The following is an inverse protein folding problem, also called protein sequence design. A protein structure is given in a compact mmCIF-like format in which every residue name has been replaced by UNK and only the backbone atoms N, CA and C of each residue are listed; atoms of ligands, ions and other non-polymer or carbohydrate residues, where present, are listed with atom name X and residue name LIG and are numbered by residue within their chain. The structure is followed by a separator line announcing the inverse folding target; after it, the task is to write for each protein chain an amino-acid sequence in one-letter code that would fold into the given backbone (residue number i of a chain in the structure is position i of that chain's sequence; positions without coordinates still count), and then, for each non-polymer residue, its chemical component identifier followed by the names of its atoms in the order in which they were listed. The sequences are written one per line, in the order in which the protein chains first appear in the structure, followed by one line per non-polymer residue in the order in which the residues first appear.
data_IF_965049071759
#
_entry.id   IF_965049071759
#
_cell.length_a   1.000
_cell.length_b   1.000
_cell.length_c   1.000
_cell.angle_alpha   90.00
_cell.angle_beta   90.00
_cell.angle_gamma   90.00
#
_symmetry.space_group_name_H-M   'P 1'
#
loop_
_entity.id
_entity.type
_entity.pdbx_description
1 polymer ?
#
# COMPACT_ATOMS: atom_id res chain seq x y z
N UNK A 1 22.32 -11.64 -36.53
CA UNK A 1 22.84 -11.20 -34.95
C UNK A 1 22.46 -10.04 -34.14
N UNK A 2 22.32 -8.25 -35.32
CA UNK A 2 21.97 -7.51 -34.49
C UNK A 2 20.72 -7.30 -34.20
N UNK A 3 19.78 -7.81 -35.22
CA UNK A 3 18.08 -7.32 -34.64
C UNK A 3 17.85 -8.63 -33.29
N UNK A 4 18.14 -9.41 -33.24
CA UNK A 4 18.04 -10.17 -31.95
C UNK A 4 18.42 -8.99 -30.61
N UNK A 5 19.62 -8.77 -31.03
CA UNK A 5 19.91 -7.45 -29.82
C UNK A 5 18.56 -6.60 -29.62
N UNK A 6 18.45 -5.87 -30.57
CA UNK A 6 17.69 -4.68 -30.70
C UNK A 6 16.51 -5.59 -30.13
N UNK A 7 15.66 -6.43 -30.14
CA UNK A 7 14.70 -6.70 -30.17
C UNK A 7 15.13 -7.07 -28.22
N UNK A 8 16.18 -7.89 -27.38
CA UNK A 8 16.06 -8.19 -26.50
C UNK A 8 16.27 -6.64 -25.38
N UNK A 9 16.99 -6.08 -26.54
CA UNK A 9 16.94 -4.65 -25.58
C UNK A 9 15.72 -3.90 -25.15
N UNK A 10 14.57 -3.84 -26.17
CA UNK A 10 13.37 -3.15 -26.54
C UNK A 10 12.31 -4.16 -24.95
N UNK A 11 12.80 -5.39 -25.02
CA UNK A 11 12.08 -6.20 -24.05
C UNK A 11 12.37 -5.67 -22.58
N UNK A 12 13.74 -5.83 -22.73
CA UNK A 12 14.13 -5.27 -21.01
C UNK A 12 13.85 -4.18 -21.19
N UNK A 13 14.05 -2.51 -21.51
CA UNK A 13 13.34 -1.76 -21.39
C UNK A 13 12.01 -1.63 -21.05
N UNK A 14 11.37 -2.36 -21.22
CA UNK A 14 9.33 -2.88 -21.35
C UNK A 14 9.91 -3.18 -20.29
N UNK A 15 9.96 -4.07 -19.91
CA UNK A 15 10.58 -4.46 -18.59
C UNK A 15 10.40 -3.92 -17.38
N UNK A 16 11.45 -2.96 -17.57
CA UNK A 16 12.31 -2.18 -16.97
C UNK A 16 11.51 -1.34 -15.91
N UNK A 17 10.70 -0.90 -17.52
CA UNK A 17 9.70 0.56 -17.65
C UNK A 17 8.43 0.50 -16.27
N UNK A 18 8.15 -1.32 -16.78
CA UNK A 18 7.09 -1.88 -16.34
C UNK A 18 6.99 -2.05 -14.64
N UNK A 19 8.01 -2.22 -14.23
CA UNK A 19 8.78 -2.73 -13.00
C UNK A 19 8.85 -0.89 -12.17
N UNK A 20 9.33 0.22 -13.34
CA UNK A 20 9.96 1.43 -12.75
C UNK A 20 7.87 2.16 -12.27
N UNK A 21 7.11 2.04 -13.18
CA UNK A 21 6.01 2.38 -12.85
C UNK A 21 5.24 1.48 -11.80
N UNK A 22 4.60 0.44 -11.56
CA UNK A 22 5.04 -1.03 -10.72
C UNK A 22 5.55 -0.18 -9.10
N UNK A 23 6.16 0.10 -9.12
CA UNK A 23 7.28 0.86 -7.79
C UNK A 23 6.72 1.88 -7.32
N UNK A 24 5.99 2.98 -8.21
CA UNK A 24 6.04 4.30 -8.20
C UNK A 24 4.75 4.88 -8.11
N UNK A 25 4.03 4.50 -8.22
CA UNK A 25 2.13 4.79 -8.28
C UNK A 25 2.05 5.06 -7.19
N UNK A 26 2.21 5.07 -5.83
CA UNK A 26 1.68 5.80 -4.59
C UNK A 26 2.54 6.73 -4.53
N UNK A 27 1.23 7.51 -4.19
CA UNK A 27 2.15 8.97 -4.36
C UNK A 27 2.18 9.49 -2.50
N UNK A 28 1.14 8.83 -1.79
CA UNK A 28 1.42 9.63 -0.20
C UNK A 28 0.74 8.35 0.62
N UNK A 29 1.38 7.60 1.76
CA UNK A 29 0.57 7.21 2.32
C UNK A 29 0.70 7.92 4.35
N UNK A 30 -0.64 7.81 4.79
CA UNK A 30 -0.27 8.01 5.78
C UNK A 30 -0.89 7.40 7.06
N UNK A 31 0.04 6.70 8.20
CA UNK A 31 0.73 7.35 8.19
C UNK A 31 2.00 6.76 7.70
N UNK A 32 3.25 7.41 7.24
CA UNK A 32 4.25 7.03 6.60
C UNK A 32 4.86 5.61 6.85
N UNK A 33 5.25 4.63 5.72
CA UNK A 33 5.91 3.81 6.10
C UNK A 33 7.20 3.72 6.80
N UNK A 34 6.90 3.05 7.99
CA UNK A 34 8.18 2.60 9.00
C UNK A 34 7.79 3.70 10.13
N UNK A 35 6.53 4.91 10.33
CA UNK A 35 6.39 5.60 11.21
C UNK A 35 6.29 4.54 12.25
N UNK A 36 6.39 5.57 14.01
CA UNK A 36 6.87 5.13 14.46
C UNK A 36 5.50 5.75 15.78
N UNK A 37 5.45 5.66 16.84
CA UNK A 37 4.41 6.57 17.76
C UNK A 37 2.96 6.89 16.88
N UNK A 38 2.70 6.03 16.10
CA UNK A 38 1.33 6.46 15.65
C UNK A 38 0.02 6.77 16.64
N UNK A 39 -0.84 7.46 16.38
CA UNK A 39 -2.22 7.01 17.34
C UNK A 39 -3.17 6.17 16.90
N UNK A 40 -3.49 5.41 17.84
CA UNK A 40 -4.20 4.23 17.86
C UNK A 40 -5.62 4.72 17.20
N UNK A 41 -6.30 5.66 16.84
CA UNK A 41 -7.31 5.83 15.85
C UNK A 41 -7.01 6.85 14.91
N UNK A 42 -5.34 6.52 14.71
CA UNK A 42 -5.13 7.17 13.18
C UNK A 42 -5.91 6.63 11.96
N UNK A 43 -6.38 7.45 11.28
CA UNK A 43 -6.75 6.91 9.88
C UNK A 43 -6.11 6.71 9.22
N UNK A 44 -6.01 5.61 8.14
CA UNK A 44 -5.37 5.08 7.18
C UNK A 44 -4.98 5.12 6.11
N UNK A 45 -4.28 6.13 5.33
CA UNK A 45 -4.57 6.24 4.26
C UNK A 45 -3.63 6.37 2.87
N UNK A 46 -4.13 6.08 1.85
CA UNK A 46 -3.25 5.98 0.97
C UNK A 46 -3.65 6.27 -0.67
N UNK A 47 -2.70 6.97 -0.95
CA UNK A 47 -3.00 7.65 -2.15
C UNK A 47 -2.09 7.52 -3.07
N UNK A 48 -2.40 7.59 -4.67
CA UNK A 48 -1.80 7.06 -5.86
C UNK A 48 -1.85 8.27 -6.75
N UNK A 49 -1.20 8.05 -7.51
CA UNK A 49 -1.06 9.14 -8.91
C UNK A 49 -1.88 8.14 -9.62
N UNK A 50 -2.55 9.19 -10.72
CA UNK A 50 -3.76 9.32 -12.12
C UNK A 50 -5.16 8.31 -11.05
N UNK A 51 -5.89 7.80 -11.92
CA UNK A 51 -7.16 7.58 -11.52
C UNK A 51 -7.18 6.20 -11.59
N UNK A 52 -7.80 5.27 -10.94
CA UNK A 52 -8.06 3.84 -10.77
C UNK A 52 -9.48 3.59 -10.52
N UNK A 53 -10.12 3.06 -10.83
CA UNK A 53 -11.23 2.55 -11.41
C UNK A 53 -12.36 1.46 -10.31
N UNK A 54 -11.45 0.45 -10.90
CA UNK A 54 -12.02 -0.95 -10.50
C UNK A 54 -10.75 -1.86 -9.75
N UNK A 55 -11.38 -3.15 -8.91
CA UNK A 55 -10.61 -3.62 -8.10
C UNK A 55 -10.02 -3.31 -7.27
N UNK A 56 -10.44 -2.61 -6.20
CA UNK A 56 -9.05 -1.41 -5.18
C UNK A 56 -9.87 -2.42 -3.48
N UNK A 57 -8.23 -3.05 -2.49
CA UNK A 57 -8.65 -3.24 -1.65
C UNK A 57 -7.78 -2.43 -0.39
N UNK A 58 -8.04 -2.63 0.94
CA UNK A 58 -7.10 -2.31 1.85
C UNK A 58 -7.23 -3.45 2.39
N UNK A 59 -6.23 -4.05 2.70
CA UNK A 59 -6.23 -5.22 4.41
C UNK A 59 -5.06 -4.66 5.53
N UNK A 60 -5.68 -4.53 6.62
CA UNK A 60 -4.99 -3.79 7.65
C UNK A 60 -5.18 -4.94 9.04
N UNK A 61 -3.35 -5.39 9.46
CA UNK A 61 -3.27 -6.46 10.38
C UNK A 61 -2.37 -5.95 10.98
N UNK A 62 -2.11 -7.05 11.79
CA UNK A 62 -0.82 -7.02 13.02
C UNK A 62 0.24 -7.65 12.46
N UNK A 63 1.38 -7.31 12.89
CA UNK A 63 2.38 -8.58 12.00
C UNK A 63 2.63 -9.37 13.29
N UNK A 64 2.54 -9.36 14.08
CA UNK A 64 2.36 -10.45 15.24
C UNK A 64 1.12 -11.21 14.86
N UNK A 65 -0.05 -11.07 13.93
CA UNK A 65 -0.67 -11.62 14.43
C UNK A 65 -1.59 -11.66 12.13
N UNK A 66 -0.80 -11.77 11.60
CA UNK A 66 -1.33 -11.50 10.36
C UNK A 66 -2.74 -12.68 9.73
N UNK A 67 -2.73 -13.34 10.66
CA UNK A 67 -4.31 -13.87 10.10
C UNK A 67 -5.53 -13.91 10.47
N UNK A 68 -5.10 -12.79 11.48
CA UNK A 68 -6.41 -11.97 12.19
C UNK A 68 -6.56 -10.07 11.46
N UNK A 69 -7.88 -10.45 10.28
CA UNK A 69 -8.17 -8.83 9.62
C UNK A 69 -8.15 -7.98 11.12
N UNK A 70 -8.12 -6.59 11.06
CA UNK A 70 -8.19 -5.88 11.84
C UNK A 70 -10.09 -4.81 10.78
N UNK A 71 -10.63 -4.97 11.49
CA UNK A 71 -11.99 -4.04 11.83
C UNK A 71 -11.99 -2.70 11.51
N UNK A 72 -12.84 -1.83 10.72
CA UNK A 72 -12.91 -0.31 10.59
C UNK A 72 -13.91 -0.50 9.55
N UNK A 73 -13.81 1.05 9.75
CA UNK A 73 -14.69 1.99 8.34
C UNK A 73 -13.67 2.58 7.11
N UNK A 74 -13.64 1.43 5.99
CA UNK A 74 -13.07 1.95 4.64
C UNK A 74 -13.56 2.81 4.02
N UNK A 75 -13.30 3.78 2.99
CA UNK A 75 -13.68 5.00 1.94
C UNK A 75 -12.53 4.27 1.18
N UNK A 76 -13.40 4.88 -0.37
CA UNK A 76 -12.69 4.61 -1.14
C UNK A 76 -12.83 5.22 -2.40
N UNK A 77 -11.76 6.38 -2.95
CA UNK A 77 -11.94 7.21 -4.14
C UNK A 77 -11.09 6.70 -5.34
N UNK A 78 -11.16 7.67 -6.76
CA UNK A 78 -10.83 7.10 -7.92
C UNK A 78 -9.04 6.99 -7.79
N UNK A 79 -8.21 8.20 -6.37
CA UNK A 79 -7.30 8.02 -5.96
C UNK A 79 -6.78 8.09 -5.18
N UNK A 80 -7.02 6.66 -4.31
CA UNK A 80 -6.97 6.57 -2.96
C UNK A 80 -8.01 5.44 -2.18
N UNK A 81 -7.48 5.39 -0.89
CA UNK A 81 -8.13 4.49 0.15
C UNK A 81 -7.75 4.84 1.19
N UNK A 82 -8.34 4.82 2.25
CA UNK A 82 -8.61 5.56 3.70
C UNK A 82 -9.60 4.22 4.54
N UNK A 83 -8.81 4.12 5.89
CA UNK A 83 -9.41 2.73 6.93
C UNK A 83 -9.24 3.43 7.94
N UNK A 84 -10.11 3.60 8.95
CA UNK A 84 -10.35 3.73 10.31
C UNK A 84 -10.77 2.69 11.01
N UNK A 85 -9.77 2.58 11.92
CA UNK A 85 -9.84 1.58 12.96
C UNK A 85 -11.20 1.63 14.02
N UNK A 86 -11.84 0.39 13.94
CA UNK A 86 -12.90 0.32 14.89
C UNK A 86 -12.74 -1.10 15.51
N UNK A 87 -12.34 -1.64 16.93
CA UNK A 87 -11.66 -0.32 17.79
C UNK A 87 -10.98 0.01 17.35
N UNK A 88 -10.10 1.02 17.93
CA UNK A 88 -9.03 2.02 18.26
C UNK A 88 -7.53 0.68 18.00
N UNK A 89 -6.26 0.74 16.91
CA UNK A 89 -5.47 -0.30 17.28
C UNK A 89 -5.23 0.20 18.60
N UNK A 90 -4.22 -1.35 18.77
CA UNK A 90 -3.66 -1.88 19.99
C UNK A 90 -2.28 -1.12 20.54
N UNK A 91 -1.95 -0.99 21.74
CA UNK A 91 -0.82 0.33 21.74
C UNK A 91 0.48 -0.93 21.31
N UNK A 92 1.95 0.22 20.78
CA UNK A 92 2.63 -0.50 20.48
C UNK A 92 2.69 -1.58 19.81
N UNK A 93 2.03 -1.89 19.06
CA UNK A 93 2.07 -2.83 17.86
C UNK A 93 2.53 -2.30 16.57
N UNK A 94 3.13 -3.24 16.08
CA UNK A 94 3.32 -3.16 14.46
C UNK A 94 2.40 -3.63 13.88
N UNK A 95 1.54 -2.72 12.45
CA UNK A 95 0.89 -2.56 11.63
C UNK A 95 1.48 -3.06 10.46
N UNK A 96 0.72 -4.07 9.56
CA UNK A 96 0.98 -4.04 7.89
C UNK A 96 -0.44 -3.73 7.60
N UNK A 97 -0.11 -3.13 6.32
CA UNK A 97 -1.02 -2.38 5.83
C UNK A 97 -1.14 -3.30 4.03
N UNK A 98 -1.59 -4.02 3.62
CA UNK A 98 -1.61 -4.12 2.18
C UNK A 98 -2.64 -3.28 0.94
N UNK A 99 -2.45 -2.83 0.41
CA UNK A 99 -3.32 -2.45 -0.37
C UNK A 99 -3.25 -2.79 -1.91
N UNK A 100 -4.32 -2.93 -2.61
CA UNK A 100 -4.28 -3.33 -3.88
C UNK A 100 -5.02 -2.77 -4.97
N UNK A 101 -4.63 -2.45 -5.82
CA UNK A 101 -5.18 -1.48 -6.73
C UNK A 101 -4.95 -1.81 -8.64
N UNK A 102 -6.26 -2.98 -8.87
CA UNK A 102 -5.89 -3.65 -9.90
C UNK A 102 -4.64 -4.66 -9.70
N UNK A 103 -3.66 -4.46 -10.99
CA UNK A 103 -2.72 -5.59 -11.05
C UNK A 103 -1.26 -4.50 -10.05
N UNK A 104 -1.39 -3.77 -9.57
CA UNK A 104 -0.52 -2.95 -8.56
C UNK A 104 -0.61 -3.62 -7.31
N UNK A 105 0.36 -3.82 -6.72
CA UNK A 105 0.40 -3.74 -5.23
C UNK A 105 1.02 -3.21 -4.44
N UNK A 106 1.14 -2.44 -3.06
CA UNK A 106 1.47 -2.10 -2.14
C UNK A 106 1.48 -2.40 -0.59
N UNK A 107 2.61 -2.23 -0.14
CA UNK A 107 2.61 -2.90 1.20
C UNK A 107 3.80 -1.53 2.47
N UNK A 108 2.90 -1.39 3.38
CA UNK A 108 3.97 -0.32 4.18
C UNK A 108 3.05 -0.83 5.47
N UNK A 109 4.14 -0.34 6.62
CA UNK A 109 3.94 -0.61 7.50
C UNK A 109 4.41 0.53 8.92
N UNK A 110 3.57 0.44 9.83
CA UNK A 110 3.92 1.40 11.08
C UNK A 110 3.79 0.71 12.29
N UNK A 111 4.47 1.40 13.66
CA UNK A 111 4.08 1.36 14.80
C UNK A 111 3.23 1.86 15.52
N UNK A 112 2.53 1.59 16.57
CA UNK A 112 1.39 2.89 17.40
C UNK A 112 2.21 3.10 18.31
N UNK A 113 1.43 3.86 19.06
CA UNK A 113 2.14 4.38 20.33
C UNK A 113 1.55 3.90 21.39
N UNK A 114 2.62 3.44 22.57
CA UNK A 114 2.50 3.00 23.61
C UNK A 114 1.37 3.21 24.86
N UNK A 115 0.82 4.65 24.70
CA UNK A 115 0.32 5.11 25.64
C UNK A 115 -0.87 5.64 24.95
#
# INVERSE_FOLDING_TARGET
MRLLLFAAAIVIICVGVDRYIAHHWIQRTYPANGAVNVPRDALIMVNWKGTRGSHMSMSVRYADAPDVPLYGTGSATMYGLSFLPAPPLSPGKKVIVLVDAGRRHHEFTFTTTRS
#
